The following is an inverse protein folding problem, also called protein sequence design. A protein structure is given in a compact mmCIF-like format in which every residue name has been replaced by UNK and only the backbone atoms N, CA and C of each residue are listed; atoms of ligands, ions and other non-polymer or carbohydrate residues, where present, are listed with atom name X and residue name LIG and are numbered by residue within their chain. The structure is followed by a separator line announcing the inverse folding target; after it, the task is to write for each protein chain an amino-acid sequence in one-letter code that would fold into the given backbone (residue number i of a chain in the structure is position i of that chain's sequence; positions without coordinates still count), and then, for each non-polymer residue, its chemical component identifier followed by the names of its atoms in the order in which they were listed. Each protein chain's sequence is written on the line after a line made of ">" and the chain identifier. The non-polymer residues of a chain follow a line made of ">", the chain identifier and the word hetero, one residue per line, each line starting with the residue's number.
data_IF_459358518783
#
_entry.id   IF_459358518783
#
_cell.length_a   1.000
_cell.length_b   1.000
_cell.length_c   1.000
_cell.angle_alpha   90.00
_cell.angle_beta   90.00
_cell.angle_gamma   90.00
#
_symmetry.space_group_name_H-M   'P 1'
#
loop_
_entity.id
_entity.type
_entity.pdbx_description
1 polymer ?
#
# COMPACT_ATOMS: atom_id res chain seq x y z
N UNK A 1 -4.10 7.36 12.09
CA UNK A 1 -4.41 7.87 10.11
C UNK A 1 -5.31 8.31 10.20
N UNK A 2 -5.85 9.35 11.20
CA UNK A 2 -6.60 10.26 10.99
C UNK A 2 -7.13 11.56 9.66
N UNK A 3 -5.77 11.88 9.34
CA UNK A 3 -5.78 12.83 8.05
C UNK A 3 -5.71 12.21 7.20
N UNK A 4 -5.25 10.71 7.13
CA UNK A 4 -5.25 9.69 5.51
C UNK A 4 -6.43 9.84 5.31
N UNK A 5 -6.93 9.28 6.19
CA UNK A 5 -9.06 9.08 6.22
C UNK A 5 -9.14 10.35 5.84
N UNK A 6 -9.44 11.68 6.00
CA UNK A 6 -9.62 12.75 5.76
C UNK A 6 -9.11 12.84 4.17
N UNK A 7 -7.96 13.20 3.93
CA UNK A 7 -7.27 13.33 2.54
C UNK A 7 -8.15 12.41 1.64
N UNK A 8 -8.33 11.43 2.00
CA UNK A 8 -8.57 10.28 0.96
C UNK A 8 -10.32 10.32 0.63
N UNK A 9 -11.27 10.54 1.98
CA UNK A 9 -12.94 10.96 1.79
C UNK A 9 -12.64 12.38 0.93
N UNK A 10 -11.32 13.39 0.86
CA UNK A 10 -12.03 14.68 0.27
C UNK A 10 -11.77 14.08 -1.11
N UNK A 11 -10.60 13.48 -1.11
CA UNK A 11 -10.03 12.78 -3.01
C UNK A 11 -11.29 12.21 -3.43
N UNK A 12 -11.86 11.67 -3.40
CA UNK A 12 -13.02 10.71 -3.77
C UNK A 12 -14.38 11.71 -4.15
N UNK A 13 -14.48 12.21 -2.87
CA UNK A 13 -15.70 13.34 -3.24
C UNK A 13 -15.37 14.54 -4.05
N UNK A 14 -13.97 14.80 -4.38
CA UNK A 14 -13.65 15.18 -5.49
C UNK A 14 -13.33 14.86 -6.81
N UNK A 15 -13.86 13.63 -7.37
CA UNK A 15 -13.80 13.19 -8.49
C UNK A 15 -12.48 12.56 -8.71
N UNK A 16 -11.67 12.27 -7.53
CA UNK A 16 -10.55 11.31 -8.24
C UNK A 16 -11.01 10.06 -8.38
N UNK A 17 -10.82 9.14 -9.35
CA UNK A 17 -10.76 8.23 -10.13
C UNK A 17 -9.51 6.82 -9.50
N UNK A 18 -8.61 7.49 -9.04
CA UNK A 18 -7.21 6.76 -8.49
C UNK A 18 -7.24 7.35 -7.18
N UNK A 19 -7.04 6.67 -6.02
CA UNK A 19 -5.96 6.92 -4.85
C UNK A 19 -4.88 5.86 -4.42
N UNK A 20 -3.36 6.95 -4.81
CA UNK A 20 -2.58 6.40 -4.63
C UNK A 20 -1.93 6.80 -3.06
N UNK A 21 -1.52 5.53 -2.30
CA UNK A 21 -1.66 5.39 -0.97
C UNK A 21 0.13 5.13 -0.61
N UNK A 22 1.46 6.04 -0.78
CA UNK A 22 2.68 5.42 -0.86
C UNK A 22 3.01 5.59 0.78
N UNK A 23 2.28 4.50 1.65
CA UNK A 23 2.39 5.51 3.01
C UNK A 23 1.36 3.94 3.87
N UNK A 24 1.84 3.39 5.16
CA UNK A 24 0.90 2.43 5.55
C UNK A 24 1.37 2.48 6.52
N UNK A 25 1.08 1.65 7.61
CA UNK A 25 1.06 1.53 9.13
C UNK A 25 0.51 -0.29 9.78
N UNK A 26 1.19 -0.36 10.57
CA UNK A 26 0.83 -2.04 11.16
C UNK A 26 0.22 -1.88 11.85
N UNK A 27 -0.87 -1.14 12.19
CA UNK A 27 -1.65 -0.92 13.39
C UNK A 27 -2.84 -0.58 12.38
N UNK A 28 -3.85 -1.62 12.34
CA UNK A 28 -5.36 -1.53 11.83
C UNK A 28 -5.84 -0.37 12.62
N UNK A 29 -6.36 0.58 11.31
CA UNK A 29 -7.23 2.05 11.73
C UNK A 29 -8.84 1.66 10.97
N UNK A 30 -9.58 1.90 12.12
CA UNK A 30 -11.36 1.52 11.52
C UNK A 30 -12.02 2.66 11.04
N UNK A 31 -11.34 3.90 11.41
CA UNK A 31 -12.12 4.66 9.99
C UNK A 31 -11.63 5.14 9.38
N UNK A 32 -9.83 4.89 9.11
CA UNK A 32 -9.76 4.96 7.38
C UNK A 32 -9.88 3.33 6.45
N UNK A 33 -9.90 2.17 7.53
CA UNK A 33 -10.90 1.57 6.60
C UNK A 33 -12.57 1.94 5.94
N UNK A 34 -12.99 2.44 6.98
CA UNK A 34 -14.46 2.43 6.43
C UNK A 34 -14.26 3.36 5.78
N UNK A 35 -13.47 4.54 5.21
CA UNK A 35 -13.67 5.38 4.09
C UNK A 35 -12.81 5.04 3.12
N UNK A 36 -11.95 4.10 3.39
CA UNK A 36 -11.32 3.53 1.71
C UNK A 36 -12.60 2.61 1.61
N UNK A 37 -13.37 1.54 2.31
CA UNK A 37 -14.18 0.58 1.17
C UNK A 37 -15.97 1.57 1.33
N UNK A 38 -15.40 3.09 1.81
CA UNK A 38 -16.76 4.16 0.71
C UNK A 38 -15.81 4.11 -0.62
N UNK A 39 -14.98 4.79 -0.53
CA UNK A 39 -14.09 5.79 -1.89
C UNK A 39 -14.05 4.21 -2.56
N UNK A 40 -13.39 3.13 -2.98
CA UNK A 40 -13.73 2.03 -3.48
C UNK A 40 -14.72 1.77 -4.08
N UNK A 41 -16.14 2.24 -4.18
CA UNK A 41 -17.36 2.57 -4.93
C UNK A 41 -16.81 3.25 -5.90
N UNK A 42 -16.24 3.97 -6.11
CA UNK A 42 -15.81 5.34 -6.79
C UNK A 42 -14.12 5.33 -8.45
N UNK A 43 -13.38 4.53 -6.61
CA UNK A 43 -12.18 4.96 -7.06
C UNK A 43 -11.48 3.33 -6.76
N UNK A 44 -10.05 3.06 -8.08
CA UNK A 44 -8.68 2.20 -7.34
C UNK A 44 -8.16 2.70 -6.44
N UNK A 45 -8.27 1.93 -5.77
CA UNK A 45 -7.11 2.23 -4.06
C UNK A 45 -5.68 0.96 -4.84
N UNK A 46 -5.02 2.34 -4.75
CA UNK A 46 -3.42 1.41 -4.33
C UNK A 46 -2.87 1.85 -3.58
N UNK A 47 -2.23 0.97 -2.68
CA UNK A 47 -1.11 1.06 -1.71
C UNK A 47 -0.38 -0.09 -1.69
N UNK A 48 0.77 1.14 -0.77
CA UNK A 48 2.40 0.12 -0.64
C UNK A 48 2.33 -0.80 0.52
N UNK A 49 2.70 -2.10 0.25
CA UNK A 49 3.21 -3.34 1.17
C UNK A 49 3.77 -3.02 2.14
N UNK A 50 5.25 -2.28 1.83
CA UNK A 50 6.05 -1.71 3.11
C UNK A 50 7.33 -2.48 3.27
N UNK A 51 8.01 -1.82 3.86
CA UNK A 51 9.72 -1.96 3.60
C UNK A 51 10.30 -2.57 4.61
N UNK A 52 9.74 -3.48 5.57
CA UNK A 52 10.36 -3.86 6.68
C UNK A 52 10.96 -5.44 6.30
N UNK A 53 10.39 -5.80 5.44
CA UNK A 53 10.72 -7.17 5.03
C UNK A 53 10.16 -8.27 5.85
N UNK A 54 8.56 -8.39 5.97
CA UNK A 54 7.57 -9.11 6.87
C UNK A 54 6.91 -9.61 6.10
N UNK A 55 6.43 -10.87 6.01
CA UNK A 55 5.09 -11.34 5.50
C UNK A 55 3.88 -11.10 6.16
N UNK A 56 3.17 -11.31 4.85
CA UNK A 56 1.41 -10.79 5.24
C UNK A 56 0.98 -12.13 5.92
N UNK A 57 1.23 -13.56 5.57
CA UNK A 57 0.76 -14.31 5.78
C UNK A 57 0.90 -14.78 7.34
N UNK A 58 -0.05 -15.28 7.93
CA UNK A 58 0.01 -15.63 9.34
C UNK A 58 1.02 -15.87 10.18
N UNK A 59 1.75 -15.84 11.20
CA UNK A 59 2.33 -16.72 11.79
C UNK A 59 3.66 -16.18 12.41
N UNK A 60 4.74 -16.45 13.02
CA UNK A 60 5.64 -16.25 13.89
C UNK A 60 6.55 -14.45 12.62
N UNK A 61 6.17 -13.27 13.16
CA UNK A 61 6.57 -12.22 12.19
C UNK A 61 5.97 -12.05 11.46
N UNK A 62 4.53 -12.40 11.41
CA UNK A 62 3.57 -12.18 10.23
C UNK A 62 3.29 -9.91 10.34
N UNK A 63 3.29 -9.49 10.03
CA UNK A 63 3.09 -8.02 10.05
C UNK A 63 2.15 -7.28 8.54
N UNK A 64 1.23 -7.39 8.57
CA UNK A 64 0.32 -7.00 7.13
C UNK A 64 0.10 -5.41 7.69
N UNK A 65 0.10 -4.43 6.11
CA UNK A 65 0.62 -3.34 6.12
C UNK A 65 -0.66 -3.07 5.82
N UNK A 66 -1.44 -2.05 6.69
CA UNK A 66 -2.50 -1.23 6.55
C UNK A 66 -2.46 0.02 5.61
N UNK A 67 -3.35 0.56 4.62
CA UNK A 67 -4.22 -0.35 4.32
C UNK A 67 -3.86 -1.22 2.65
N UNK A 68 -2.80 -1.72 2.61
CA UNK A 68 -2.32 -2.07 1.60
C UNK A 68 -2.79 -3.47 1.47
N UNK A 69 -3.14 -4.27 2.95
CA UNK A 69 -3.39 -5.78 2.95
C UNK A 69 -4.75 -5.73 2.56
N UNK A 70 -5.60 -4.68 2.53
CA UNK A 70 -7.29 -4.73 2.48
C UNK A 70 -7.56 -5.69 1.06
N UNK A 71 -7.91 -6.67 0.73
CA UNK A 71 -8.43 -7.24 -0.35
C UNK A 71 -8.92 -6.45 -1.66
N UNK A 72 -9.91 -5.19 -1.14
CA UNK A 72 -10.09 -4.02 -2.29
C UNK A 72 -9.09 -2.99 -2.33
N UNK A 73 -8.07 -3.22 -1.80
CA UNK A 73 -6.87 -2.17 -2.10
C UNK A 73 -5.87 -3.06 -2.63
N UNK A 74 -5.27 -2.31 -3.94
CA UNK A 74 -3.91 -2.91 -5.16
C UNK A 74 -2.77 -2.93 -4.17
N UNK A 75 -2.20 -3.78 -3.16
CA UNK A 75 -1.62 -4.00 -2.39
C UNK A 75 -0.30 -4.30 -3.21
N UNK A 76 1.14 -3.40 -3.66
CA UNK A 76 2.02 -3.46 -4.32
C UNK A 76 3.30 -3.07 -3.70
N UNK A 77 3.82 -4.55 -3.89
CA UNK A 77 5.20 -4.77 -3.35
C UNK A 77 6.36 -4.43 -4.49
N UNK A 78 7.93 -4.32 -3.95
CA UNK A 78 8.77 -3.25 -4.55
C UNK A 78 9.29 -4.25 -5.20
N UNK A 79 10.02 -4.51 -6.30
CA UNK A 79 10.93 -5.50 -7.11
C UNK A 79 12.26 -4.53 -7.58
N UNK A 80 13.07 -5.14 -7.89
CA UNK A 80 14.31 -4.63 -8.70
C UNK A 80 13.77 -4.86 -9.74
N UNK A 81 14.75 -3.44 -10.89
CA UNK A 81 14.55 -3.78 -12.00
C UNK A 81 14.86 -4.79 -12.93
N UNK A 82 14.87 -6.20 -11.89
CA UNK A 82 15.04 -7.44 -12.90
C UNK A 82 13.74 -8.38 -12.58
N UNK A 83 12.83 -7.58 -12.29
CA UNK A 83 11.61 -8.03 -11.24
C UNK A 83 12.06 -9.01 -9.99
N UNK A 84 12.94 -9.68 -9.55
CA UNK A 84 13.17 -9.79 -8.41
C UNK A 84 12.92 -9.20 -6.95
N UNK A 85 12.49 -9.53 -6.07
CA UNK A 85 12.01 -9.22 -4.78
C UNK A 85 12.90 -8.20 -3.95
N UNK A 86 12.24 -6.69 -3.89
CA UNK A 86 13.42 -5.89 -3.47
C UNK A 86 14.20 -6.57 -2.09
N UNK A 87 14.90 -6.49 -1.24
CA UNK A 87 15.16 -6.79 -0.19
C UNK A 87 14.14 -6.37 1.29
N UNK A 88 14.23 -4.77 1.30
CA UNK A 88 13.53 -4.34 2.37
C UNK A 88 11.86 -4.66 1.99
N UNK A 89 11.39 -5.39 0.67
CA UNK A 89 9.65 -5.44 0.24
C UNK A 89 8.95 -6.26 1.62
N UNK A 90 7.94 -5.79 2.37
CA UNK A 90 7.32 -6.74 2.99
C UNK A 90 6.64 -7.30 1.68
N UNK A 91 6.32 -9.03 1.98
CA UNK A 91 5.78 -9.51 1.01
C UNK A 91 5.00 -10.48 1.33
N UNK A 92 4.29 -10.97 0.18
CA UNK A 92 3.30 -11.94 0.36
C UNK A 92 3.88 -13.56 -0.43
N UNK A 93 3.96 -14.81 1.03
CA UNK A 93 4.86 -15.79 0.61
C UNK A 93 3.37 -16.53 -0.14
N UNK A 94 1.97 -16.71 0.06
CA UNK A 94 1.07 -16.94 -0.54
C UNK A 94 0.99 -16.91 -2.41
N UNK A 95 2.01 -15.61 -3.00
CA UNK A 95 1.40 -15.06 -3.81
C UNK A 95 0.09 -14.39 -4.22
N UNK A 96 -0.18 -13.92 -6.02
CA UNK A 96 -1.07 -13.18 -5.72
C UNK A 96 -2.33 -13.49 -5.95
N UNK A 97 -2.78 -14.60 -5.58
CA UNK A 97 -3.92 -14.83 -6.21
C UNK A 97 -4.80 -15.54 -4.84
N UNK A 98 -3.61 -16.18 -4.37
CA UNK A 98 -4.51 -17.01 -2.89
C UNK A 98 -3.68 -15.80 -1.53
N UNK A 99 -5.04 -16.02 -0.29
CA UNK A 99 -4.51 -15.48 0.65
C UNK A 99 -4.04 -16.74 1.45
N UNK A 100 -2.84 -16.74 2.19
CA UNK A 100 -2.82 -17.76 3.34
C UNK A 100 -2.83 -17.20 4.82
N UNK A 101 -4.06 -16.82 4.81
CA UNK A 101 -4.58 -16.21 6.45
C UNK A 101 -6.06 -15.85 6.24
N UNK A 102 -6.60 -15.90 7.58
CA UNK A 102 -8.22 -16.14 7.91
C UNK A 102 -8.80 -14.85 7.49
N UNK A 103 -8.41 -13.45 7.54
CA UNK A 103 -8.35 -12.65 7.35
C UNK A 103 -8.69 -11.83 5.83
N UNK A 104 -8.07 -12.58 5.14
CA UNK A 104 -8.02 -12.39 3.25
C UNK A 104 -7.39 -11.38 2.97
N UNK A 105 -6.25 -11.22 3.81
CA UNK A 105 -4.99 -10.14 3.50
C UNK A 105 -4.25 -10.46 2.20
N UNK A 106 -4.51 -9.78 1.50
CA UNK A 106 -3.11 -9.93 -0.01
C UNK A 106 -2.35 -8.56 -0.19
N UNK A 107 -1.49 -8.89 -0.96
CA UNK A 107 -0.35 -8.41 -1.68
C UNK A 107 -0.86 -8.91 -3.31
N UNK A 108 -1.67 -7.85 -4.57
CA UNK A 108 -1.73 -8.47 -5.50
C UNK A 108 -0.80 -7.93 -6.75
N UNK A 109 0.17 -7.27 -6.41
CA UNK A 109 1.18 -6.75 -7.08
C UNK A 109 2.38 -6.32 -7.16
N UNK A 110 3.35 -6.87 -8.00
CA UNK A 110 4.73 -6.24 -8.00
C UNK A 110 5.14 -5.10 -9.05
N UNK A 111 5.67 -4.14 -8.76
CA UNK A 111 6.09 -3.21 -9.58
C UNK A 111 7.58 -2.65 -8.93
N UNK A 112 8.38 -2.02 -10.11
CA UNK A 112 9.76 -1.42 -10.19
C UNK A 112 9.63 -0.48 -8.58
N UNK A 113 10.79 -0.76 -7.54
CA UNK A 113 10.70 0.19 -6.71
C UNK A 113 11.78 0.21 -5.76
N UNK A 114 12.99 -0.09 -6.44
CA UNK A 114 14.64 0.25 -6.73
C UNK A 114 15.21 0.84 -7.76
N UNK A 115 16.02 1.82 -7.24
CA UNK A 115 16.38 2.83 -7.83
C UNK A 115 15.97 3.51 -8.95
N UNK A 116 14.32 4.04 -8.27
CA UNK A 116 13.44 4.80 -9.28
C UNK A 116 14.01 6.26 -9.78
N UNK A 117 14.21 6.85 -10.57
CA UNK A 117 14.25 8.17 -10.72
C UNK A 117 13.02 8.81 -10.71
N UNK A 118 12.95 9.62 -10.22
CA UNK A 118 11.50 10.61 -10.06
C UNK A 118 12.28 12.13 -9.52
N UNK A 119 11.20 12.85 -9.96
CA UNK A 119 11.05 14.40 -10.04
C UNK A 119 11.84 14.69 -7.99
N UNK A 120 12.70 15.52 -7.90
CA UNK A 120 13.19 16.34 -6.69
C UNK A 120 13.34 17.81 -6.81
N UNK A 121 12.58 18.33 -6.32
CA UNK A 121 12.14 20.36 -6.90
C UNK A 121 13.19 20.62 -5.67
N UNK A 122 14.62 20.91 -5.88
CA UNK A 122 15.23 21.83 -4.68
C UNK A 122 15.20 23.07 -4.88
N UNK A 123 14.27 24.13 -4.40
CA UNK A 123 14.34 25.26 -3.71
C UNK A 123 15.27 25.46 -3.57
N UNK A 124 16.44 26.38 -4.02
CA UNK A 124 17.41 26.97 -3.97
C UNK A 124 16.95 28.32 -4.16
N UNK A 125 17.00 28.28 -2.41
CA UNK A 125 16.55 29.91 -1.51
C UNK A 125 18.66 30.58 -1.80
N UNK A 126 18.31 31.56 -3.23
CA UNK A 126 19.40 31.87 -3.21
C UNK A 126 19.46 33.46 -2.36
N UNK A 127 20.03 33.58 -0.93
CA UNK A 127 20.58 34.31 -0.60
C UNK A 127 22.09 35.51 -1.02
#
# INVERSE_FOLDING_TARGET
>A
MSDVALAAEYAYENGATVINMSLGNYAESLTLKTTLENAYAYCALVAAAGNNNKPIDEGFGAAPMFPACYSFVQGTEASTNTGSKASFNNYNPSGPLTCGNSHGYNYEMRAPGVSIMILFLMEIMMT
#
